data_IF_294182575723
#
_entry.id   IF_294182575723
#
_cell.length_a   1.000
_cell.length_b   1.000
_cell.length_c   1.000
_cell.angle_alpha   90.00
_cell.angle_beta   90.00
_cell.angle_gamma   90.00
#
_symmetry.space_group_name_H-M   'P 1'
#
loop_
_entity.id
_entity.type
_entity.pdbx_description
1 polymer ?
#
# COMPACT_ATOMS: atom_id res chain seq x y z
N UNK A 1 -11.00 -2.83 -29.76
CA UNK A 1 -11.27 -4.31 -29.13
C UNK A 1 -11.77 -3.90 -27.44
N UNK A 2 -12.83 -4.65 -27.69
CA UNK A 2 -13.76 -4.30 -26.09
C UNK A 2 -12.85 -5.22 -25.46
N UNK A 3 -12.49 -5.16 -24.08
CA UNK A 3 -11.84 -5.63 -23.21
C UNK A 3 -13.09 -6.93 -22.73
N UNK A 4 -12.17 -8.44 -22.64
CA UNK A 4 -12.70 -9.30 -22.29
C UNK A 4 -12.47 -9.26 -20.61
N UNK A 5 -11.87 -8.66 -20.06
CA UNK A 5 -12.03 -9.12 -18.40
C UNK A 5 -11.91 -7.54 -18.24
N UNK A 6 -11.99 -7.28 -16.79
CA UNK A 6 -11.38 -5.86 -16.08
C UNK A 6 -11.21 -6.11 -14.79
N UNK A 7 -10.75 -6.05 -13.72
CA UNK A 7 -10.70 -6.82 -12.48
C UNK A 7 -11.22 -4.98 -11.73
N UNK A 8 -10.83 -4.10 -11.80
CA UNK A 8 -11.38 -2.99 -11.84
C UNK A 8 -12.36 -2.41 -12.41
N UNK A 9 -13.14 -2.91 -12.62
CA UNK A 9 -14.52 -2.95 -13.43
C UNK A 9 -15.25 -3.52 -12.78
N UNK A 10 -16.09 -2.68 -12.22
CA UNK A 10 -17.34 -3.47 -11.30
C UNK A 10 -18.73 -4.36 -12.31
N UNK A 11 -18.22 -4.23 -13.13
CA UNK A 11 -19.24 -4.77 -14.34
C UNK A 11 -18.53 -6.21 -14.50
N UNK A 12 -17.25 -6.27 -14.46
CA UNK A 12 -16.76 -8.17 -14.60
C UNK A 12 -16.15 -8.57 -13.36
N UNK A 13 -16.27 -7.79 -11.95
CA UNK A 13 -15.80 -8.31 -10.31
C UNK A 13 -16.98 -7.89 -9.31
N UNK A 14 -17.46 -8.47 -9.07
CA UNK A 14 -18.19 -8.24 -7.51
C UNK A 14 -17.91 -8.82 -6.62
N UNK A 15 -17.68 -8.33 -4.94
CA UNK A 15 -17.42 -7.01 -5.31
C UNK A 15 -16.70 -6.26 -5.71
N UNK A 16 -16.01 -5.28 -5.85
CA UNK A 16 -14.64 -4.67 -6.05
C UNK A 16 -13.89 -4.87 -5.02
N UNK A 17 -12.64 -4.64 -5.08
CA UNK A 17 -11.91 -4.33 -4.08
C UNK A 17 -11.75 -6.14 -3.29
N UNK A 18 -11.01 -5.89 -2.10
CA UNK A 18 -10.22 -7.60 -1.08
C UNK A 18 -11.86 -8.25 -0.91
N UNK A 19 -12.18 -9.43 -0.35
CA UNK A 19 -13.50 -9.72 0.02
C UNK A 19 -12.96 -10.42 1.41
N UNK A 20 -14.07 -10.24 2.29
CA UNK A 20 -14.20 -10.70 3.37
C UNK A 20 -14.53 -12.30 3.36
N UNK A 21 -13.71 -12.95 4.44
CA UNK A 21 -14.28 -14.73 4.13
C UNK A 21 -15.21 -15.04 4.38
N UNK A 22 -15.92 -15.75 3.30
CA UNK A 22 -17.19 -15.78 3.12
C UNK A 22 -17.75 -15.56 2.68
N UNK A 23 -17.92 -14.46 1.98
CA UNK A 23 -18.08 -13.65 0.35
C UNK A 23 -17.87 -14.14 -0.87
N UNK A 24 -19.27 -14.20 -1.04
CA UNK A 24 -19.29 -15.14 -2.80
C UNK A 24 -18.52 -13.51 -3.55
N UNK A 25 -17.92 -13.89 -4.54
CA UNK A 25 -17.23 -12.91 -5.50
C UNK A 25 -18.13 -13.55 -6.78
N UNK A 26 -18.56 -12.78 -7.82
CA UNK A 26 -19.04 -12.61 -9.07
C UNK A 26 -17.99 -12.20 -9.97
N UNK A 27 -17.76 -13.03 -10.85
CA UNK A 27 -16.93 -12.81 -11.89
C UNK A 27 -17.33 -12.95 -13.52
N UNK A 28 -17.22 -12.05 -14.42
CA UNK A 28 -18.36 -12.05 -15.43
C UNK A 28 -16.47 -11.61 -16.54
N UNK A 29 -16.42 -12.68 -17.81
CA UNK A 29 -16.24 -12.80 -18.85
C UNK A 29 -16.49 -12.31 -20.23
N UNK A 30 -16.72 -11.61 -21.00
CA UNK A 30 -16.66 -11.17 -22.56
C UNK A 30 -16.12 -11.81 -23.49
N UNK A 31 -16.58 -12.13 -24.18
CA UNK A 31 -15.87 -13.22 -25.53
C UNK A 31 -16.42 -13.01 -26.62
N UNK A 32 -15.56 -12.37 -27.30
CA UNK A 32 -16.20 -11.80 -28.93
C UNK A 32 -16.90 -13.59 -29.94
N UNK A 33 -17.32 -13.19 -30.20
CA UNK A 33 -17.92 -14.16 -31.44
C UNK A 33 -16.64 -14.63 -32.44
N UNK A 34 -15.79 -13.55 -32.66
CA UNK A 34 -14.64 -14.15 -33.31
C UNK A 34 -13.63 -15.74 -33.16
N UNK A 35 -13.92 -15.49 -31.69
CA UNK A 35 -13.06 -16.64 -30.76
C UNK A 35 -13.52 -17.69 -30.95
N UNK A 36 -15.04 -17.93 -31.73
CA UNK A 36 -15.60 -19.38 -31.93
C UNK A 36 -16.21 -19.95 -31.10
N UNK A 37 -16.27 -21.09 -30.81
CA UNK A 37 -16.78 -21.90 -29.75
C UNK A 37 -15.83 -21.94 -28.53
N UNK A 38 -16.14 -21.55 -27.53
CA UNK A 38 -15.42 -21.13 -25.91
C UNK A 38 -15.95 -22.09 -24.97
N UNK A 39 -15.55 -23.37 -24.03
CA UNK A 39 -15.76 -23.59 -22.18
C UNK A 39 -15.19 -22.62 -21.76
N UNK A 40 -15.32 -21.78 -21.36
CA UNK A 40 -14.59 -20.89 -20.33
C UNK A 40 -14.94 -21.36 -19.03
N UNK A 41 -13.77 -21.31 -18.44
CA UNK A 41 -13.28 -22.06 -17.11
C UNK A 41 -12.48 -21.19 -16.45
N UNK A 42 -12.74 -20.52 -15.11
CA UNK A 42 -12.34 -19.90 -14.15
C UNK A 42 -11.12 -20.98 -13.71
N UNK A 43 -9.62 -20.44 -13.59
CA UNK A 43 -8.65 -20.86 -12.86
C UNK A 43 -8.30 -20.13 -11.67
N UNK A 44 -8.49 -20.92 -10.46
CA UNK A 44 -8.40 -20.41 -9.40
C UNK A 44 -7.15 -21.56 -8.54
N UNK A 45 -6.16 -20.56 -7.95
CA UNK A 45 -4.99 -20.87 -7.09
C UNK A 45 -5.06 -20.32 -5.17
N UNK A 46 -5.06 -20.38 -4.94
CA UNK A 46 -4.59 -19.77 -3.73
C UNK A 46 -3.13 -20.29 -3.70
N UNK A 47 -2.86 -18.81 -3.12
CA UNK A 47 -1.18 -18.86 -2.77
C UNK A 47 -0.32 -19.74 -1.86
N UNK A 48 0.21 -20.88 -1.76
CA UNK A 48 1.04 -21.43 -0.87
C UNK A 48 1.74 -22.95 -2.03
N UNK A 49 2.69 -23.53 -1.36
CA UNK A 49 3.29 -24.40 -2.27
C UNK A 49 2.81 -25.45 -2.25
N UNK A 50 1.58 -26.22 -2.21
CA UNK A 50 0.89 -27.08 -2.54
C UNK A 50 -0.82 -27.10 -2.56
N UNK A 51 -1.09 -25.98 -2.94
CA UNK A 51 -2.18 -25.28 -3.65
C UNK A 51 -2.14 -25.85 -4.43
N UNK A 52 -3.24 -27.21 -5.41
CA UNK A 52 -2.97 -27.21 -6.66
C UNK A 52 -4.68 -26.12 -7.53
N UNK A 53 -4.54 -25.69 -8.40
CA UNK A 53 -5.31 -25.02 -9.32
C UNK A 53 -6.69 -25.73 -9.50
N UNK A 54 -7.59 -24.86 -8.65
CA UNK A 54 -9.19 -25.17 -9.04
C UNK A 54 -9.91 -24.79 -10.45
N UNK A 55 -10.33 -25.87 -11.43
CA UNK A 55 -11.13 -24.87 -12.42
C UNK A 55 -12.61 -24.98 -11.84
N UNK A 56 -13.42 -23.98 -12.31
CA UNK A 56 -14.48 -23.56 -12.45
C UNK A 56 -15.31 -23.21 -13.59
N UNK A 57 -15.92 -24.23 -13.85
CA UNK A 57 -16.39 -24.04 -15.50
C UNK A 57 -17.66 -22.53 -15.30
N UNK A 58 -17.67 -21.83 -16.24
CA UNK A 58 -18.29 -20.83 -16.12
C UNK A 58 -19.80 -20.62 -16.88
N UNK A 59 -20.68 -20.46 -16.53
CA UNK A 59 -22.17 -20.39 -17.07
C UNK A 59 -22.28 -19.09 -18.07
N UNK A 60 -22.94 -19.72 -19.69
CA UNK A 60 -23.39 -18.16 -20.38
C UNK A 60 -24.52 -17.87 -19.71
N UNK A 61 -24.16 -16.28 -19.70
CA UNK A 61 -24.90 -15.41 -19.01
C UNK A 61 -25.73 -14.40 -19.89
N UNK A 62 -25.55 -14.60 -21.08
CA UNK A 62 -26.55 -13.82 -21.97
C UNK A 62 -25.24 -13.68 -23.07
N UNK A 63 -25.75 -12.68 -24.27
CA UNK A 63 -24.96 -12.50 -25.37
C UNK A 63 -25.35 -10.75 -25.96
N UNK A 64 -24.12 -10.22 -26.52
CA UNK A 64 -25.17 -9.12 -27.25
C UNK A 64 -24.46 -9.21 -28.76
N UNK A 65 -24.49 -8.29 -30.19
CA UNK A 65 -24.04 -8.73 -30.66
C UNK A 65 -23.16 -8.96 -31.50
N UNK A 66 -22.04 -8.51 -30.56
CA UNK A 66 -20.73 -8.95 -30.91
C UNK A 66 -20.06 -9.88 -29.50
N UNK A 67 -20.87 -10.17 -28.31
CA UNK A 67 -20.08 -10.95 -27.48
C UNK A 67 -20.70 -12.33 -26.91
N UNK A 68 -20.36 -13.12 -26.26
CA UNK A 68 -20.86 -13.62 -25.28
C UNK A 68 -20.85 -13.75 -24.09
N UNK A 69 -21.16 -13.34 -23.10
CA UNK A 69 -20.94 -13.34 -21.59
C UNK A 69 -21.19 -14.37 -20.87
N UNK A 70 -19.91 -14.76 -19.94
CA UNK A 70 -20.02 -16.06 -19.08
C UNK A 70 -19.72 -14.93 -18.12
N UNK A 71 -20.37 -15.83 -16.70
CA UNK A 71 -20.23 -15.63 -15.32
C UNK A 71 -19.82 -16.55 -14.15
N UNK A 72 -18.88 -16.90 -13.11
CA UNK A 72 -18.95 -17.63 -12.05
C UNK A 72 -19.64 -17.00 -11.29
N UNK A 73 -19.95 -17.86 -10.14
CA UNK A 73 -20.17 -16.91 -8.81
C UNK A 73 -19.35 -18.11 -7.58
N UNK A 74 -18.12 -17.87 -6.94
CA UNK A 74 -17.73 -18.90 -5.57
C UNK A 74 -17.63 -17.93 -4.30
N UNK A 75 -18.10 -18.61 -3.11
CA UNK A 75 -18.05 -18.36 -2.26
C UNK A 75 -16.13 -18.81 -1.79
N UNK A 76 -15.64 -17.52 -1.08
CA UNK A 76 -14.77 -17.54 -0.91
C UNK A 76 -14.13 -17.66 0.85
N UNK A 77 -13.86 -18.67 1.17
CA UNK A 77 -14.00 -18.83 2.67
C UNK A 77 -12.88 -18.96 3.29
N UNK A 78 -11.92 -19.07 3.30
CA UNK A 78 -10.70 -19.53 3.38
C UNK A 78 -9.92 -17.86 3.11
N UNK A 79 -8.94 -16.94 4.22
CA UNK A 79 -8.34 -15.80 4.37
C UNK A 79 -7.03 -15.86 3.59
N UNK A 80 -6.92 -15.30 2.64
CA UNK A 80 -5.66 -15.44 1.66
C UNK A 80 -5.15 -15.23 0.09
N UNK A 81 -3.85 -15.10 -0.34
CA UNK A 81 -4.12 -14.38 -1.67
C UNK A 81 -4.47 -15.25 -2.71
N UNK A 82 -5.09 -15.12 -3.85
CA UNK A 82 -5.63 -16.42 -4.50
C UNK A 82 -5.20 -15.56 -6.01
N UNK A 83 -4.62 -16.31 -7.21
CA UNK A 83 -4.32 -16.22 -7.90
C UNK A 83 -5.25 -16.47 -9.28
N UNK A 84 -5.42 -16.03 -10.49
CA UNK A 84 -6.65 -16.69 -11.30
C UNK A 84 -6.55 -15.83 -13.25
N UNK A 85 -6.39 -16.83 -13.59
CA UNK A 85 -7.17 -16.32 -15.12
C UNK A 85 -8.16 -17.23 -15.73
N UNK A 86 -8.79 -17.05 -17.02
CA UNK A 86 -9.67 -18.25 -17.55
C UNK A 86 -8.76 -18.75 -18.57
N UNK A 87 -9.33 -20.38 -18.72
CA UNK A 87 -8.98 -20.98 -19.76
C UNK A 87 -10.29 -21.47 -20.05
N UNK A 88 -10.08 -21.42 -21.71
CA UNK A 88 -10.88 -21.59 -22.96
C UNK A 88 -11.67 -22.80 -23.19
N UNK A 89 -10.40 -23.59 -22.55
CA UNK A 89 -10.43 -25.27 -22.69
C UNK A 89 -10.91 -25.49 -24.41
N UNK A 90 -10.22 -24.65 -25.76
CA UNK A 90 -10.13 -24.73 -26.59
C UNK A 90 -9.10 -24.30 -27.21
N UNK A 91 -8.02 -25.76 -28.06
CA UNK A 91 -6.87 -25.13 -28.51
C UNK A 91 -5.94 -24.26 -27.51
N UNK A 92 -5.72 -24.63 -26.33
CA UNK A 92 -5.10 -23.92 -25.38
C UNK A 92 -4.79 -22.55 -24.97
N UNK A 93 -6.00 -22.06 -25.89
CA UNK A 93 -5.90 -20.63 -25.51
C UNK A 93 -6.54 -20.40 -23.96
N UNK A 94 -5.56 -19.26 -23.39
CA UNK A 94 -5.91 -18.69 -21.72
C UNK A 94 -6.11 -17.46 -22.35
N UNK A 95 -6.54 -16.38 -21.10
CA UNK A 95 -6.95 -14.99 -20.73
C UNK A 95 -6.17 -14.80 -19.87
N UNK A 96 -5.12 -13.94 -19.84
CA UNK A 96 -4.25 -13.72 -19.16
C UNK A 96 -4.41 -12.42 -18.98
N UNK A 97 -3.44 -11.75 -17.25
CA UNK A 97 -3.62 -9.89 -17.32
C UNK A 97 -3.20 -9.23 -18.44
N UNK A 98 -3.38 -8.73 -18.83
CA UNK A 98 -2.76 -7.24 -19.75
C UNK A 98 -2.04 -6.48 -19.00
N UNK A 99 -1.05 -5.36 -19.28
CA UNK A 99 -0.31 -4.24 -19.06
C UNK A 99 -1.73 -2.95 -18.27
N UNK A 100 -2.78 -2.97 -18.65
CA UNK A 100 -3.92 -2.30 -18.20
C UNK A 100 -4.60 -2.52 -17.94
N UNK A 101 -4.98 -3.97 -17.41
CA UNK A 101 -5.61 -4.77 -16.06
C UNK A 101 -7.02 -5.55 -17.35
N UNK A 102 -6.38 -5.37 -18.54
CA UNK A 102 -7.32 -5.91 -19.68
C UNK A 102 -7.31 -7.17 -19.86
N UNK A 103 -8.14 -8.35 -19.91
CA UNK A 103 -7.79 -9.80 -20.59
C UNK A 103 -7.35 -9.68 -21.67
N UNK A 104 -6.17 -10.63 -21.85
CA UNK A 104 -5.20 -10.57 -23.09
C UNK A 104 -5.66 -12.09 -23.64
N UNK A 105 -5.63 -12.64 -24.56
CA UNK A 105 -5.91 -14.12 -25.06
C UNK A 105 -4.10 -14.60 -25.12
N UNK A 106 -3.75 -15.86 -24.92
CA UNK A 106 -2.76 -16.33 -24.89
C UNK A 106 -2.47 -17.34 -24.96
N UNK A 107 -1.52 -18.33 -25.77
CA UNK A 107 -1.10 -19.83 -25.89
C UNK A 107 -0.20 -19.89 -24.83
N UNK A 108 0.45 -19.13 -24.12
CA UNK A 108 1.73 -18.95 -22.91
C UNK A 108 1.22 -18.56 -21.56
N UNK A 109 2.31 -18.76 -20.83
CA UNK A 109 1.59 -18.41 -19.77
C UNK A 109 2.08 -16.75 -19.40
N UNK A 110 1.05 -16.19 -18.38
CA UNK A 110 1.17 -14.73 -18.34
C UNK A 110 0.76 -14.45 -16.82
N UNK A 111 0.59 -13.36 -17.29
CA UNK A 111 0.03 -12.56 -15.20
C UNK A 111 -0.83 -12.83 -14.99
N UNK A 112 -1.38 -13.24 -14.00
CA UNK A 112 -2.84 -13.63 -13.38
C UNK A 112 -3.56 -12.75 -12.33
N UNK A 113 -4.42 -12.28 -12.59
CA UNK A 113 -5.72 -11.29 -11.50
C UNK A 113 -5.23 -11.62 -10.12
N UNK A 114 -5.27 -11.37 -8.93
CA UNK A 114 -5.27 -11.44 -7.93
C UNK A 114 -6.71 -10.96 -7.43
N UNK A 115 -6.85 -12.34 -6.04
CA UNK A 115 -8.26 -11.55 -5.26
C UNK A 115 -7.59 -12.26 -3.62
N UNK A 116 -7.75 -11.04 -2.97
CA UNK A 116 -7.39 -11.17 -1.22
C UNK A 116 -8.76 -10.93 -0.59
N UNK A 117 -8.36 -12.00 0.04
CA UNK A 117 -9.58 -12.35 0.99
C UNK A 117 -8.87 -12.20 2.40
N UNK A 118 -9.78 -11.74 3.14
CA UNK A 118 -9.12 -11.15 4.49
C UNK A 118 -10.22 -11.82 5.61
N UNK A 119 -9.53 -11.72 7.11
CA UNK A 119 -10.45 -12.86 7.73
C UNK A 119 -11.79 -12.07 8.19
N UNK A 120 -12.52 -12.88 8.49
CA UNK A 120 -13.92 -12.42 8.33
C UNK A 120 -13.65 -11.73 10.00
N UNK A 121 -13.31 -11.77 10.60
CA UNK A 121 -13.64 -10.88 11.95
C UNK A 121 -12.42 -9.47 11.94
N UNK A 122 -11.65 -9.54 11.16
CA UNK A 122 -10.55 -8.60 10.92
C UNK A 122 -12.03 -6.90 10.79
N UNK A 123 -11.26 -6.35 11.29
CA UNK A 123 -11.99 -4.89 11.52
C UNK A 123 -11.01 -3.85 11.77
N UNK A 124 -11.40 -2.66 11.31
CA UNK A 124 -10.67 -1.58 11.17
C UNK A 124 -10.65 -0.85 12.30
N UNK A 125 -9.82 -0.29 13.07
CA UNK A 125 -10.01 0.38 14.59
C UNK A 125 -10.85 1.63 14.30
N UNK A 126 -12.08 1.60 15.09
CA UNK A 126 -12.74 2.82 15.07
C UNK A 126 -12.47 4.14 15.02
N UNK A 127 -11.26 4.10 15.74
CA UNK A 127 -10.44 5.78 15.90
C UNK A 127 -9.98 6.12 14.57
N UNK A 128 -9.49 5.33 13.45
CA UNK A 128 -8.81 5.54 12.52
C UNK A 128 -9.75 5.92 11.41
N UNK A 129 -11.00 5.24 11.44
CA UNK A 129 -11.46 5.54 10.17
C UNK A 129 -12.30 7.00 9.88
N UNK A 130 -12.33 7.23 8.78
CA UNK A 130 -12.53 8.72 7.95
C UNK A 130 -11.82 9.74 9.15
N UNK A 131 -10.41 9.59 8.97
CA UNK A 131 -9.68 10.37 9.98
C UNK A 131 -8.28 10.97 8.93
N UNK A 132 -8.19 12.09 9.33
CA UNK A 132 -7.18 12.65 8.30
C UNK A 132 -5.40 12.00 8.96
N UNK A 133 -4.56 11.68 8.08
CA UNK A 133 -3.58 11.41 8.35
C UNK A 133 -2.33 12.15 7.68
N UNK A 134 -1.44 13.28 8.53
CA UNK A 134 -0.67 13.74 7.68
C UNK A 134 0.56 13.55 7.87
N UNK A 135 1.63 13.08 6.76
CA UNK A 135 2.76 12.68 6.62
C UNK A 135 3.71 13.78 7.09
N UNK A 136 5.02 14.01 8.17
CA UNK A 136 5.84 14.92 8.23
C UNK A 136 7.38 14.13 7.90
N UNK A 137 7.93 14.83 6.63
CA UNK A 137 9.59 14.77 7.13
C UNK A 137 10.28 16.12 8.07
N UNK A 138 10.50 15.47 9.07
CA UNK A 138 11.28 16.58 10.05
C UNK A 138 11.83 17.52 9.69
N UNK A 139 13.06 17.09 8.87
CA UNK A 139 13.72 18.03 8.82
C UNK A 139 13.54 19.11 7.90
N UNK A 140 12.25 18.89 6.85
CA UNK A 140 11.40 19.73 5.77
C UNK A 140 10.78 20.85 6.50
N UNK A 141 10.11 20.15 7.32
CA UNK A 141 8.86 20.63 7.87
C UNK A 141 9.33 22.06 9.05
N UNK A 142 9.45 22.34 9.75
CA UNK A 142 9.98 23.11 10.50
C UNK A 142 10.65 23.50 11.87
N UNK A 143 11.60 24.45 11.30
CA UNK A 143 12.50 24.71 12.63
C UNK A 143 12.20 25.26 13.93
N UNK A 144 12.14 24.72 15.06
CA UNK A 144 11.61 25.14 16.29
C UNK A 144 12.63 25.30 17.41
N UNK A 145 14.17 25.43 17.18
CA UNK A 145 15.25 25.26 17.66
C UNK A 145 16.50 25.92 16.86
N UNK A 146 16.29 27.36 17.37
CA UNK A 146 17.54 28.06 16.58
C UNK A 146 18.62 27.81 16.94
N UNK A 147 20.43 27.76 15.90
CA UNK A 147 21.00 27.88 16.92
C UNK A 147 21.54 26.35 17.43
N UNK A 148 20.75 24.93 17.63
CA UNK A 148 21.05 24.01 17.64
C UNK A 148 22.43 23.39 17.15
N UNK A 149 23.40 22.74 17.94
CA UNK A 149 24.15 22.27 17.70
C UNK A 149 24.20 20.83 16.51
N UNK A 150 24.96 20.72 15.40
CA UNK A 150 25.36 20.73 14.39
C UNK A 150 26.58 19.31 14.50
N UNK A 151 26.06 18.08 15.11
CA UNK A 151 27.39 17.29 15.33
C UNK A 151 28.19 16.77 14.20
N UNK A 152 27.59 16.69 13.40
CA UNK A 152 28.12 15.73 12.29
C UNK A 152 28.90 17.17 10.92
N UNK A 153 30.22 16.89 10.84
CA UNK A 153 30.97 17.19 9.96
C UNK A 153 30.54 17.22 8.53
N UNK A 154 30.09 15.96 8.44
CA UNK A 154 29.52 15.49 7.11
C UNK A 154 28.52 15.83 6.13
N UNK A 155 27.31 16.48 7.36
CA UNK A 155 26.25 16.78 6.75
C UNK A 155 26.25 17.74 6.53
N UNK A 156 25.37 18.01 4.97
CA UNK A 156 25.38 19.72 4.48
C UNK A 156 24.21 20.37 5.27
N UNK A 157 24.28 21.64 5.78
CA UNK A 157 23.26 22.29 6.36
C UNK A 157 23.01 23.24 5.66
N UNK A 158 22.02 23.43 4.80
CA UNK A 158 21.07 24.38 4.20
C UNK A 158 20.72 25.54 5.07
N UNK A 159 21.70 26.76 4.70
CA UNK A 159 21.24 28.09 5.47
C UNK A 159 19.86 28.40 4.67
N UNK A 160 19.96 28.35 3.24
CA UNK A 160 18.42 29.24 3.06
C UNK A 160 17.43 28.36 2.54
N UNK A 161 16.20 28.09 3.68
CA UNK A 161 15.38 27.10 3.79
C UNK A 161 14.32 27.06 2.95
N UNK A 162 14.70 28.01 1.82
CA UNK A 162 13.93 27.62 0.44
C UNK A 162 14.59 27.17 -0.87
N UNK A 163 15.66 26.62 -0.13
CA UNK A 163 17.59 26.13 -1.34
C UNK A 163 16.68 25.03 -2.05
N UNK A 164 16.55 24.89 -3.38
CA UNK A 164 16.14 23.15 -3.61
C UNK A 164 17.35 22.32 -2.77
N UNK A 165 16.29 21.12 -2.45
CA UNK A 165 17.02 20.13 -2.04
C UNK A 165 17.76 19.37 -3.09
N UNK A 166 18.76 18.74 -2.98
CA UNK A 166 20.09 17.99 -3.70
C UNK A 166 19.25 16.52 -4.17
N UNK A 167 18.39 16.23 -5.58
CA UNK A 167 17.81 15.78 -6.19
C UNK A 167 18.46 15.10 -7.01
N UNK A 168 19.85 15.87 -7.88
CA UNK A 168 20.60 15.03 -8.90
C UNK A 168 21.27 14.00 -8.04
N UNK A 169 21.72 13.03 -9.04
CA UNK A 169 22.76 11.88 -8.61
C UNK A 169 23.84 12.90 -8.66
N UNK A 170 25.11 12.01 -7.62
CA UNK A 170 26.37 12.52 -7.59
C UNK A 170 27.15 11.90 -9.28
N UNK A 171 28.97 12.55 -9.25
CA UNK A 171 29.24 11.68 -10.04
C UNK A 171 29.31 10.13 -10.33
N UNK A 172 28.99 9.54 -9.12
CA UNK A 172 29.39 7.90 -9.15
C UNK A 172 27.68 7.09 -9.27
N UNK A 173 26.40 8.04 -9.34
CA UNK A 173 24.96 8.50 -9.69
C UNK A 173 24.31 7.74 -8.64
N UNK A 174 24.91 8.11 -7.35
CA UNK A 174 24.29 7.93 -6.08
C UNK A 174 23.75 8.92 -5.79
N UNK A 175 22.75 9.30 -4.64
CA UNK A 175 21.97 10.36 -4.22
C UNK A 175 22.26 10.29 -2.78
N UNK A 176 23.26 11.54 -1.79
CA UNK A 176 24.08 11.25 -1.07
C UNK A 176 22.95 11.79 0.32
N UNK A 177 21.39 12.06 -0.14
CA UNK A 177 20.54 12.41 0.69
C UNK A 177 21.11 12.91 2.22
N UNK A 178 22.15 13.98 2.19
CA UNK A 178 22.37 14.72 3.20
C UNK A 178 22.66 15.87 3.11
N UNK A 179 21.84 16.74 2.71
CA UNK A 179 21.64 18.12 2.97
C UNK A 179 20.20 18.11 3.75
N UNK A 180 20.34 18.69 4.79
CA UNK A 180 19.88 19.47 6.09
C UNK A 180 19.02 20.72 6.27
N UNK A 181 18.04 20.84 6.09
CA UNK A 181 17.31 22.24 5.98
C UNK A 181 17.02 22.60 7.70
N UNK A 182 16.89 21.53 8.82
CA UNK A 182 17.28 22.15 10.48
C UNK A 182 15.73 21.78 10.81
N UNK A 183 14.46 21.12 10.02
CA UNK A 183 13.13 21.22 10.84
C UNK A 183 13.70 20.36 11.85
N UNK A 184 12.77 20.22 12.95
CA UNK A 184 12.98 19.64 14.49
C UNK A 184 11.96 19.13 14.69
N UNK A 185 11.99 18.64 16.04
CA UNK A 185 10.78 18.05 16.81
C UNK A 185 10.00 18.76 17.52
N UNK A 186 10.60 20.26 17.81
CA UNK A 186 10.11 21.39 18.54
C UNK A 186 9.40 22.06 17.81
N UNK A 187 9.89 22.56 16.25
CA UNK A 187 9.51 22.80 15.15
C UNK A 187 7.93 22.03 14.59
N UNK A 188 7.97 20.82 14.90
CA UNK A 188 6.63 19.91 14.73
C UNK A 188 5.72 20.29 15.96
N UNK A 189 6.24 20.41 16.57
CA UNK A 189 5.46 20.88 18.39
C UNK A 189 4.78 22.41 18.03
N UNK A 190 5.39 23.16 17.54
CA UNK A 190 4.91 24.84 17.59
C UNK A 190 4.13 24.23 16.31
N UNK A 191 3.91 23.97 15.50
CA UNK A 191 3.34 23.59 14.16
C UNK A 191 2.17 22.76 14.71
N UNK A 192 1.90 22.05 15.40
CA UNK A 192 0.85 21.37 16.29
C UNK A 192 -0.67 22.24 15.76
N UNK A 193 -0.49 23.20 16.64
CA UNK A 193 -2.14 24.18 16.25
C UNK A 193 -2.74 24.78 14.47
N UNK A 194 -1.77 24.78 13.98
CA UNK A 194 -1.66 24.87 12.75
C UNK A 194 -2.12 23.62 11.93
N UNK A 195 -1.88 22.14 12.27
CA UNK A 195 -2.35 21.25 11.46
C UNK A 195 -3.87 20.61 12.38
N UNK A 196 -4.06 21.10 13.63
CA UNK A 196 -5.19 20.79 14.19
C UNK A 196 -6.51 21.50 13.63
N UNK A 197 -5.81 22.56 13.11
CA UNK A 197 -6.75 24.01 12.17
C UNK A 197 -7.14 23.45 11.03
N UNK A 198 -5.76 22.44 10.22
CA UNK A 198 -6.03 22.00 9.06
C UNK A 198 -7.20 20.68 9.04
N UNK A 199 -7.45 20.06 10.38
CA UNK A 199 -8.12 19.29 10.53
C UNK A 199 -7.64 17.82 10.19
N UNK A 200 -5.90 17.92 11.41
CA UNK A 200 -5.09 17.09 11.00
C UNK A 200 -5.20 15.71 12.41
N UNK A 201 -5.78 14.38 12.31
CA UNK A 201 -6.35 13.85 13.55
C UNK A 201 -5.23 13.31 13.82
N UNK A 202 -4.02 12.69 13.15
CA UNK A 202 -2.59 11.66 13.57
C UNK A 202 -1.73 12.29 12.63
N UNK A 203 -0.44 12.25 13.24
CA UNK A 203 0.66 12.51 12.59
C UNK A 203 1.59 11.26 12.13
N UNK A 204 1.95 10.93 10.99
CA UNK A 204 2.86 9.79 10.19
C UNK A 204 4.38 10.46 10.70
N UNK A 205 5.18 10.14 11.07
CA UNK A 205 6.39 10.79 10.97
C UNK A 205 7.67 9.88 10.53
N UNK A 206 7.78 10.65 9.35
CA UNK A 206 9.49 9.88 9.02
C UNK A 206 10.42 9.44 10.25
N UNK A 207 11.02 8.10 10.03
CA UNK A 207 12.14 8.20 11.04
C UNK A 207 12.71 9.35 11.36
N UNK A 208 12.89 9.41 13.02
CA UNK A 208 12.93 10.29 14.25
C UNK A 208 14.19 9.78 14.68
N UNK A 209 14.97 8.04 14.54
CA UNK A 209 16.10 8.01 15.19
C UNK A 209 17.49 8.26 14.76
N UNK A 210 18.41 8.01 15.20
CA UNK A 210 19.96 8.05 14.67
C UNK A 210 20.02 7.68 13.78
N UNK A 211 20.60 8.10 12.29
CA UNK A 211 20.87 7.92 11.21
C UNK A 211 21.89 8.75 10.51
N UNK A 212 22.61 7.91 9.71
CA UNK A 212 23.16 9.39 8.80
C UNK A 212 22.96 10.15 7.50
N UNK A 213 21.44 9.68 6.67
CA UNK A 213 21.21 10.37 5.88
C UNK A 213 19.51 11.27 6.43
N UNK A 214 19.36 12.19 5.80
CA UNK A 214 17.96 13.33 6.01
C UNK A 214 17.11 12.68 6.32
N UNK A 215 16.62 11.34 5.51
CA UNK A 215 15.52 11.18 5.58
C UNK A 215 15.16 9.68 6.54
N UNK A 216 16.71 8.95 7.21
CA UNK A 216 16.45 8.49 8.36
C UNK A 216 16.24 7.09 8.56
N UNK A 217 15.57 6.78 7.31
CA UNK A 217 15.24 5.17 7.23
C UNK A 217 16.54 4.33 6.58
N UNK A 218 17.44 4.51 6.93
CA UNK A 218 18.44 3.51 7.52
C UNK A 218 19.63 3.77 8.45
N UNK A 219 17.98 3.80 9.50
CA UNK A 219 18.30 3.82 11.30
C UNK A 219 19.64 3.54 11.76
N UNK A 220 20.73 3.62 12.58
CA UNK A 220 21.69 3.25 13.13
C UNK A 220 21.12 2.50 14.25
N UNK A 221 20.62 3.82 15.15
CA UNK A 221 20.37 3.86 16.64
C UNK A 221 18.83 3.61 16.62
N UNK A 222 17.79 2.47 17.37
CA UNK A 222 16.23 2.80 17.32
C UNK A 222 16.33 3.42 18.86
N UNK A 223 17.63 2.93 19.70
CA UNK A 223 17.45 3.83 21.18
C UNK A 223 17.30 5.05 21.33
N UNK A 224 17.66 6.17 20.16
CA UNK A 224 18.30 7.24 20.69
C UNK A 224 17.71 8.28 19.00
N UNK A 225 16.77 9.52 19.39
CA UNK A 225 15.96 10.28 18.66
C UNK A 225 17.66 11.06 17.96
N UNK A 226 17.91 11.59 16.35
CA UNK A 226 18.81 11.95 15.92
C UNK A 226 19.39 12.90 16.73
N UNK A 227 20.79 13.25 16.78
CA UNK A 227 20.86 14.82 17.63
C UNK A 227 20.08 15.95 16.86
N UNK A 228 20.38 16.22 15.34
CA UNK A 228 19.96 17.61 14.97
C UNK A 228 18.02 17.00 14.82
N UNK A 229 17.64 16.53 15.66
CA UNK A 229 15.75 16.73 15.35
C UNK A 229 15.29 16.63 17.36
N UNK A 230 16.53 17.74 18.06
CA UNK A 230 16.32 17.45 19.69
C UNK A 230 14.93 17.69 19.70
N UNK A 231 14.76 16.56 20.61
CA UNK A 231 13.37 17.25 21.35
C UNK A 231 13.31 18.35 22.85
N UNK A 232 12.13 18.65 22.90
CA UNK A 232 12.44 19.48 24.14
C UNK A 232 12.72 18.58 25.36
N UNK A 233 13.26 18.89 25.94
CA UNK A 233 13.56 18.13 27.79
C UNK A 233 12.60 17.61 27.90
N UNK A 234 11.91 17.11 28.22
CA UNK A 234 10.62 16.40 28.71
C UNK A 234 10.81 16.86 30.45
N UNK A 235 9.60 18.50 30.64
CA UNK A 235 9.41 18.80 31.75
C UNK A 235 8.96 17.99 32.33
N UNK A 236 8.90 17.58 33.72
CA UNK A 236 8.84 15.63 34.04
C UNK A 236 7.10 15.80 33.64
N UNK A 237 7.34 14.96 33.21
CA UNK A 237 5.81 14.05 32.22
C UNK A 237 4.84 14.09 33.65
N UNK A 238 3.92 15.09 33.99
CA UNK A 238 2.74 14.42 34.75
C UNK A 238 2.27 13.34 34.21
N UNK A 239 1.39 12.55 35.24
CA UNK A 239 1.07 11.20 34.86
C UNK A 239 0.04 10.72 33.64
N UNK A 240 -0.80 11.62 33.45
CA UNK A 240 -1.43 11.71 31.72
C UNK A 240 -0.67 10.95 30.72
N UNK A 241 0.58 11.63 30.38
CA UNK A 241 1.08 10.98 29.06
C UNK A 241 1.72 9.81 28.98
N UNK A 242 1.44 9.23 30.05
CA UNK A 242 1.96 7.51 30.11
C UNK A 242 0.51 6.55 29.21
N UNK A 243 -0.54 7.20 28.78
CA UNK A 243 -1.33 6.66 27.94
C UNK A 243 -1.65 6.95 26.34
N UNK A 244 -0.69 8.06 26.14
CA UNK A 244 -0.77 7.90 25.27
C UNK A 244 0.06 7.26 24.08
N UNK A 245 0.91 6.51 24.75
CA UNK A 245 2.55 5.70 24.51
C UNK A 245 1.49 4.50 24.55
N UNK A 246 0.58 4.11 25.39
CA UNK A 246 0.29 2.95 24.96
C UNK A 246 -0.61 2.34 23.93
N UNK A 247 -1.36 3.29 23.54
CA UNK A 247 -2.20 3.36 22.42
C UNK A 247 -0.84 2.84 21.31
N UNK A 248 0.18 4.07 21.08
CA UNK A 248 0.93 3.61 19.92
C UNK A 248 1.63 2.17 20.13
N UNK A 249 1.81 1.44 21.53
CA UNK A 249 2.11 0.22 21.00
C UNK A 249 1.27 -0.96 20.97
N UNK A 250 -0.18 -0.85 21.26
CA UNK A 250 -0.32 -1.85 20.86
C UNK A 250 -1.22 -1.64 19.34
N UNK A 251 -1.12 -0.44 18.49
CA UNK A 251 -1.28 -0.15 17.13
C UNK A 251 -0.07 -1.10 16.35
N UNK A 252 1.54 -1.15 17.09
CA UNK A 252 2.34 -2.09 16.28
C UNK A 252 2.45 -2.99 16.87
N UNK A 253 1.89 -3.62 18.04
CA UNK A 253 1.87 -5.20 18.41
C UNK A 253 0.90 -5.71 17.28
N UNK A 254 -0.37 -5.27 16.80
CA UNK A 254 -1.48 -5.90 15.79
C UNK A 254 -0.89 -6.02 14.20
N UNK A 255 0.01 -5.19 13.77
CA UNK A 255 0.69 -5.08 12.26
C UNK A 255 1.92 -5.75 11.67
N UNK A 256 2.34 -6.53 13.21
CA UNK A 256 4.01 -7.36 12.10
C UNK A 256 3.08 -8.81 12.12
N UNK A 257 2.78 -9.10 10.85
CA UNK A 257 2.23 -10.44 10.43
C UNK A 257 3.44 -11.51 10.07
N UNK A 258 4.72 -11.14 11.06
CA UNK A 258 5.59 -12.32 10.77
C UNK A 258 6.35 -11.91 12.01
N UNK A 259 6.11 -13.14 12.82
CA UNK A 259 6.55 -13.81 13.82
C UNK A 259 6.91 -15.52 13.62
#
# INVERSE_FOLDING_TARGET
>A
MSCLFNSYDPYFKQPFGALRAGQTVRLTLCIPEELGYVDPHLVLQKEGKYDVPVHYRMKFDGQTPQQNHFSVELPLNDPGLYFYYFDLYTDFRRIYRGPDNCGVVSWQEGEKWQITVYDAGFQTPECIKGKVFYQIFPDRFCEGIENKPMPFPDRLYQADKHAEPFWQPNETGGHLNEDYFGGDLEGIRIKLPYLREMGVDYLYLNPIFEAHSNHRYNTADYLNVDPPLPAPMPRRASPSRSEERRVGKECRSRWSPYH
#
